data_IF_499239159130
#
_entry.id   IF_499239159130
#
_cell.length_a   1.000
_cell.length_b   1.000
_cell.length_c   1.000
_cell.angle_alpha   90.00
_cell.angle_beta   90.00
_cell.angle_gamma   90.00
#
_symmetry.space_group_name_H-M   'P 1'
#
loop_
_entity.id
_entity.type
_entity.pdbx_description
1 polymer ?
#
# COMPACT_ATOMS: atom_id res chain seq x y z
N UNK A 1 -54.95 -32.02 -7.48
CA UNK A 1 -54.83 -31.22 -6.89
C UNK A 1 -53.39 -30.81 -6.51
N UNK A 2 -53.05 -29.89 -6.67
CA UNK A 2 -52.12 -28.76 -6.71
C UNK A 2 -50.61 -29.44 -7.17
N UNK A 3 -49.80 -29.17 -7.47
CA UNK A 3 -48.26 -28.82 -8.36
C UNK A 3 -47.87 -28.42 -7.17
N UNK A 4 -47.17 -28.63 -6.65
CA UNK A 4 -45.90 -28.09 -5.76
C UNK A 4 -44.76 -27.71 -6.50
N UNK A 5 -44.75 -26.64 -6.92
CA UNK A 5 -43.52 -26.38 -7.82
C UNK A 5 -42.45 -25.81 -6.92
N UNK A 6 -41.40 -26.79 -6.63
CA UNK A 6 -40.54 -26.68 -6.17
C UNK A 6 -39.75 -25.67 -6.85
N UNK A 7 -39.61 -24.32 -7.63
CA UNK A 7 -38.62 -23.02 -7.84
C UNK A 7 -37.63 -23.24 -6.89
N UNK A 8 -36.20 -23.55 -8.19
CA UNK A 8 -35.22 -23.73 -7.44
C UNK A 8 -34.57 -22.49 -7.56
N UNK A 9 -33.85 -22.90 -6.92
CA UNK A 9 -33.04 -21.12 -5.63
C UNK A 9 -33.37 -20.13 -7.62
N UNK A 10 -33.73 -18.66 -7.19
CA UNK A 10 -34.36 -18.45 -8.12
C UNK A 10 -33.02 -17.88 -8.92
N UNK A 11 -32.85 -17.40 -10.06
CA UNK A 11 -31.51 -16.75 -10.62
C UNK A 11 -31.41 -15.69 -10.15
N UNK A 12 -32.29 -14.58 -9.55
CA UNK A 12 -32.18 -13.16 -9.51
C UNK A 12 -31.32 -13.67 -7.95
N UNK A 13 -31.24 -14.59 -7.02
CA UNK A 13 -30.51 -14.94 -5.89
C UNK A 13 -29.17 -15.74 -6.12
N UNK A 14 -29.54 -16.38 -7.68
CA UNK A 14 -27.70 -16.89 -7.70
C UNK A 14 -27.03 -15.53 -8.03
N UNK A 15 -27.61 -14.18 -9.36
CA UNK A 15 -27.61 -13.21 -9.60
C UNK A 15 -26.54 -11.97 -7.80
N UNK A 16 -27.77 -11.90 -7.19
CA UNK A 16 -27.12 -11.54 -5.89
C UNK A 16 -26.16 -12.04 -5.33
N UNK A 17 -26.17 -12.99 -5.20
CA UNK A 17 -24.77 -14.01 -4.49
C UNK A 17 -23.47 -13.76 -5.47
N UNK A 18 -23.80 -13.29 -6.53
CA UNK A 18 -22.71 -13.35 -7.80
C UNK A 18 -22.36 -11.51 -7.39
N UNK A 19 -22.95 -10.77 -6.70
CA UNK A 19 -22.87 -9.56 -7.08
C UNK A 19 -21.98 -8.84 -5.61
N UNK A 20 -21.83 -10.22 -4.84
CA UNK A 20 -21.29 -10.02 -3.49
C UNK A 20 -19.68 -10.07 -3.87
N UNK A 21 -19.10 -8.97 -3.76
CA UNK A 21 -17.90 -8.68 -3.92
C UNK A 21 -17.03 -9.91 -3.02
N UNK A 22 -16.39 -10.68 -3.65
CA UNK A 22 -16.09 -11.77 -2.71
C UNK A 22 -14.21 -11.33 -2.58
N UNK A 23 -13.88 -10.24 -2.58
CA UNK A 23 -12.41 -10.46 -2.41
C UNK A 23 -12.10 -8.87 -1.88
N UNK A 24 -12.79 -8.22 -0.74
CA UNK A 24 -12.21 -7.23 0.25
C UNK A 24 -11.40 -7.92 1.07
N UNK A 25 -10.94 -9.12 1.02
CA UNK A 25 -9.49 -9.71 1.76
C UNK A 25 -8.25 -9.27 1.17
N UNK A 26 -8.38 -9.63 0.31
CA UNK A 26 -6.80 -9.58 -0.32
C UNK A 26 -6.17 -8.63 -1.00
N UNK A 27 -6.98 -7.59 -0.98
CA UNK A 27 -6.05 -6.04 -0.94
C UNK A 27 -5.54 -5.57 0.70
N UNK A 28 -6.38 -5.66 1.77
CA UNK A 28 -6.06 -5.84 2.89
C UNK A 28 -5.04 -6.54 3.20
N UNK A 29 -5.03 -8.17 3.28
CA UNK A 29 -3.68 -8.57 3.19
C UNK A 29 -2.62 -8.54 2.55
N UNK A 30 -2.50 -7.99 1.54
CA UNK A 30 -1.50 -7.76 0.69
C UNK A 30 -0.96 -6.53 1.19
N UNK A 31 -1.70 -5.50 1.45
CA UNK A 31 -1.29 -4.34 2.00
C UNK A 31 -0.71 -4.53 3.70
N UNK A 32 -1.46 -5.25 4.46
CA UNK A 32 -0.66 -6.18 5.70
C UNK A 32 0.48 -6.32 5.66
N UNK A 33 1.28 -6.88 4.36
CA UNK A 33 2.92 -7.38 4.03
C UNK A 33 3.26 -6.15 3.54
N UNK A 34 2.61 -5.42 2.28
CA UNK A 34 3.33 -3.96 2.32
C UNK A 34 3.81 -3.43 3.18
N UNK A 35 3.00 -2.44 4.10
CA UNK A 35 2.88 -1.83 5.00
C UNK A 35 4.55 -2.27 5.71
N UNK A 36 4.84 -2.76 6.41
CA UNK A 36 6.08 -3.18 7.30
C UNK A 36 7.36 -3.23 6.16
N UNK A 37 7.45 -3.93 5.02
CA UNK A 37 8.39 -3.50 4.01
C UNK A 37 8.77 -2.32 3.62
N UNK A 38 7.46 -1.70 3.73
CA UNK A 38 7.80 0.03 3.44
C UNK A 38 8.31 0.90 4.60
N UNK A 39 8.36 0.56 5.90
CA UNK A 39 8.67 0.96 7.20
C UNK A 39 10.26 0.43 7.05
N UNK A 40 10.98 -0.57 6.62
CA UNK A 40 12.25 -0.94 6.66
C UNK A 40 12.38 -0.83 5.57
N UNK A 41 12.06 -0.22 4.42
CA UNK A 41 12.67 0.68 3.44
C UNK A 41 12.96 1.85 3.79
N UNK A 42 12.66 2.37 4.81
CA UNK A 42 12.85 4.22 4.90
C UNK A 42 13.81 3.65 5.91
N UNK A 43 13.93 2.62 6.46
CA UNK A 43 15.28 2.51 7.69
C UNK A 43 16.68 2.32 6.90
N UNK A 44 16.55 1.39 6.12
CA UNK A 44 17.48 1.18 4.86
C UNK A 44 17.71 2.12 4.24
N UNK A 45 16.66 3.05 3.47
CA UNK A 45 17.15 4.41 3.20
C UNK A 45 17.91 5.28 3.85
N UNK A 46 17.50 5.76 4.86
CA UNK A 46 18.60 6.04 6.26
C UNK A 46 20.24 5.69 6.05
N UNK A 47 19.97 4.61 6.30
CA UNK A 47 21.47 3.91 6.50
C UNK A 47 21.69 4.40 4.85
N UNK A 48 21.22 3.74 4.21
CA UNK A 48 21.95 3.81 2.76
C UNK A 48 22.65 5.48 2.48
N UNK A 49 22.06 6.88 2.80
CA UNK A 49 22.16 8.19 2.92
C UNK A 49 23.30 8.53 3.63
N UNK A 50 23.48 7.56 4.47
CA UNK A 50 24.83 7.39 5.66
C UNK A 50 25.85 7.37 5.10
N UNK A 51 25.69 5.81 4.46
CA UNK A 51 27.04 4.58 3.97
C UNK A 51 27.56 6.07 2.68
N UNK A 52 26.19 6.37 1.57
CA UNK A 52 27.08 6.93 0.41
C UNK A 52 27.50 8.23 0.83
N UNK A 53 27.09 9.21 1.88
CA UNK A 53 27.35 10.42 2.55
C UNK A 53 29.17 10.34 2.92
N UNK A 54 29.20 9.08 3.42
CA UNK A 54 30.22 8.86 3.76
C UNK A 54 31.42 7.93 3.11
N UNK A 55 30.97 7.23 2.38
CA UNK A 55 31.91 6.65 0.89
C UNK A 55 32.49 7.25 -0.41
N UNK A 56 31.39 8.48 -0.24
CA UNK A 56 31.34 9.68 -1.32
C UNK A 56 31.78 11.47 -0.84
N UNK A 57 32.39 11.31 0.44
CA UNK A 57 32.38 12.54 1.20
C UNK A 57 33.26 13.92 0.93
N UNK A 58 34.72 13.15 0.02
CA UNK A 58 35.46 13.39 -0.89
C UNK A 58 34.94 14.22 -2.44
N UNK A 59 33.77 14.05 -2.66
CA UNK A 59 33.51 14.14 -4.42
C UNK A 59 32.20 15.05 -3.90
N UNK A 60 32.32 16.36 -4.39
CA UNK A 60 31.71 17.17 -4.53
C UNK A 60 30.67 17.52 -5.79
N UNK A 61 29.31 17.74 -6.03
CA UNK A 61 28.81 17.55 -7.36
C UNK A 61 28.04 19.03 -7.37
N UNK A 62 28.00 19.78 -8.00
CA UNK A 62 27.51 21.48 -8.32
C UNK A 62 28.01 22.15 -7.13
N UNK A 63 28.81 21.88 -6.40
CA UNK A 63 29.60 22.85 -4.79
C UNK A 63 29.06 21.91 -3.59
N UNK A 64 28.38 20.65 -3.77
CA UNK A 64 27.36 20.41 -2.53
C UNK A 64 28.10 18.66 -2.45
N UNK A 65 28.19 18.32 -0.95
CA UNK A 65 28.70 16.80 -1.29
C UNK A 65 27.44 16.03 -1.58
N UNK A 66 27.87 14.87 -2.03
CA UNK A 66 26.76 13.69 -2.69
C UNK A 66 25.82 13.35 -1.49
N UNK A 67 26.44 13.33 0.00
CA UNK A 67 25.62 13.54 1.37
C UNK A 67 24.39 14.53 1.14
N UNK A 68 24.73 15.53 1.11
CA UNK A 68 23.51 16.74 1.04
C UNK A 68 22.56 16.22 0.00
N UNK A 69 23.21 15.81 -1.33
CA UNK A 69 22.37 15.70 -2.19
C UNK A 69 21.54 14.56 -1.97
N UNK A 70 22.33 13.56 -1.51
CA UNK A 70 21.61 12.08 -0.51
C UNK A 70 20.00 12.27 0.26
N UNK A 71 20.25 13.52 1.08
CA UNK A 71 19.07 14.26 1.84
C UNK A 71 18.36 14.89 1.12
N UNK A 72 18.58 16.04 0.30
CA UNK A 72 17.44 17.00 -0.87
C UNK A 72 16.64 15.42 -1.85
N UNK A 73 17.73 14.50 -1.98
CA UNK A 73 16.03 13.12 -2.37
C UNK A 73 15.89 12.31 -1.74
N UNK A 74 16.46 12.15 -0.54
CA UNK A 74 16.10 11.70 0.30
C UNK A 74 14.61 12.15 1.03
N UNK A 75 14.97 13.52 1.45
CA UNK A 75 13.50 13.83 2.39
C UNK A 75 12.01 14.05 1.33
N UNK A 76 12.42 14.09 0.16
CA UNK A 76 11.20 14.15 -0.41
C UNK A 76 10.47 12.49 -0.84
N UNK A 77 11.36 11.71 -1.12
CA UNK A 77 11.33 10.33 -1.16
C UNK A 77 10.33 9.63 0.37
N UNK A 78 11.07 10.28 1.49
CA UNK A 78 10.48 9.97 2.59
C UNK A 78 9.23 9.83 2.49
N UNK A 79 8.66 11.32 2.40
CA UNK A 79 7.06 12.28 2.55
C UNK A 79 6.55 11.91 1.39
N UNK A 80 7.17 11.33 0.16
CA UNK A 80 6.04 10.49 -0.69
C UNK A 80 5.65 9.06 -0.19
N UNK A 81 6.54 8.16 0.46
CA UNK A 81 6.40 7.19 1.12
C UNK A 81 5.63 7.00 2.43
N UNK A 82 5.74 7.83 2.83
CA UNK A 82 4.72 8.47 3.83
C UNK A 82 3.28 8.28 3.47
N UNK A 83 2.94 9.82 2.98
CA UNK A 83 2.00 10.13 1.69
C UNK A 83 1.45 8.62 1.24
N UNK A 84 2.33 7.56 0.50
CA UNK A 84 1.31 7.03 -0.08
C UNK A 84 0.91 5.71 0.64
N UNK A 85 1.42 5.61 2.17
CA UNK A 85 0.82 4.49 3.17
C UNK A 85 -0.34 5.08 3.48
N UNK A 86 0.10 6.53 3.93
CA UNK A 86 -0.92 7.12 4.77
C UNK A 86 -2.51 6.98 3.48
N UNK A 87 -2.17 7.09 2.34
CA UNK A 87 -3.61 7.24 1.74
C UNK A 87 -4.28 5.98 1.31
N UNK A 88 -3.01 4.76 0.96
CA UNK A 88 -3.72 3.52 0.81
C UNK A 88 -4.54 2.75 2.13
N UNK A 89 -3.72 3.45 3.38
CA UNK A 89 -3.80 2.78 5.03
C UNK A 89 -5.59 3.82 4.75
N UNK A 90 -6.05 4.35 4.33
CA UNK A 90 -7.53 5.61 4.30
C UNK A 90 -8.55 4.01 3.54
N UNK A 91 -7.98 4.12 2.02
CA UNK A 91 -8.11 3.33 1.20
C UNK A 91 -8.92 2.33 1.65
N UNK A 92 -8.14 1.36 1.84
CA UNK A 92 -8.41 -0.42 2.70
C UNK A 92 -9.40 0.01 4.12
N UNK A 93 -9.27 1.28 5.01
CA UNK A 93 -9.98 0.93 5.93
C UNK A 93 -11.50 1.60 5.80
N UNK A 94 -11.80 2.65 4.25
CA UNK A 94 -12.58 2.66 3.89
C UNK A 94 -13.65 1.71 3.38
N UNK A 95 -13.13 0.99 2.71
CA UNK A 95 -13.59 -0.72 2.40
C UNK A 95 -14.42 -1.25 3.16
N UNK A 96 -13.30 -1.43 4.20
CA UNK A 96 -14.18 -1.93 5.15
C UNK A 96 -15.34 -1.55 6.22
N UNK A 97 -15.44 -0.62 6.36
CA UNK A 97 -16.46 0.52 7.24
C UNK A 97 -17.82 0.53 6.23
N UNK A 98 -17.64 0.91 4.98
CA UNK A 98 -18.96 0.12 4.09
C UNK A 98 -19.41 -1.08 3.73
N UNK A 99 -18.44 -2.00 4.56
CA UNK A 99 -18.98 -3.49 3.92
C UNK A 99 -19.33 -3.75 5.98
N UNK A 100 -19.98 -3.21 7.03
CA UNK A 100 -20.73 -3.57 8.24
C UNK A 100 -21.79 -2.72 8.55
#
# INVERSE_FOLDING_TARGET
PATGSMAGPSITERLNALDQPDHPDDASAIWSSVRPLLVIGRILMVTFIIIVGELFDDVRVAGLSIGVWALVMGIPLFLAISAIITYIDRLVKGDEETSS
#
